data_IF_615476844072
#
_entry.id   IF_615476844072
#
_cell.length_a   1.000
_cell.length_b   1.000
_cell.length_c   1.000
_cell.angle_alpha   90.00
_cell.angle_beta   90.00
_cell.angle_gamma   90.00
#
_symmetry.space_group_name_H-M   'P 1'
#
loop_
_entity.id
_entity.type
_entity.pdbx_description
1 polymer ?
#
# COMPACT_ATOMS: atom_id res chain seq x y z
N UNK A 1 17.08 -8.61 -4.68
CA UNK A 1 16.36 -8.83 -3.33
C UNK A 1 16.47 -9.76 -2.51
N UNK A 2 16.98 -9.98 -1.20
CA UNK A 2 17.33 -10.57 -0.26
C UNK A 2 16.43 -11.67 0.09
N UNK A 3 16.35 -13.40 0.41
CA UNK A 3 15.67 -13.78 1.02
C UNK A 3 14.52 -13.46 2.01
N UNK A 4 15.35 -12.65 3.37
CA UNK A 4 14.66 -11.97 4.31
C UNK A 4 13.43 -11.26 3.87
N UNK A 5 13.85 -10.25 2.73
CA UNK A 5 12.97 -9.36 2.11
C UNK A 5 11.94 -9.91 1.35
N UNK A 6 11.96 -11.34 0.62
CA UNK A 6 11.08 -11.96 0.12
C UNK A 6 9.92 -12.44 1.37
N UNK A 7 10.50 -12.85 2.60
CA UNK A 7 9.45 -13.26 3.94
C UNK A 7 9.15 -12.11 4.51
N UNK A 8 9.40 -11.01 4.28
CA UNK A 8 9.02 -9.71 5.00
C UNK A 8 7.36 -9.17 3.70
N UNK A 9 7.94 -9.86 2.24
CA UNK A 9 6.69 -9.23 1.26
C UNK A 9 5.62 -10.54 1.34
N UNK A 10 6.32 -11.48 1.79
CA UNK A 10 4.96 -12.55 1.88
C UNK A 10 4.14 -12.39 3.51
N UNK A 11 5.07 -11.80 4.55
CA UNK A 11 4.05 -11.80 5.49
C UNK A 11 3.18 -10.18 5.54
N UNK A 12 3.65 -9.11 4.45
CA UNK A 12 2.63 -8.35 3.85
C UNK A 12 1.46 -8.60 3.18
N UNK A 13 1.68 -9.64 2.08
CA UNK A 13 0.84 -9.72 1.47
C UNK A 13 -0.43 -10.55 2.26
N UNK A 14 0.37 -11.76 3.30
CA UNK A 14 -0.41 -12.54 4.01
C UNK A 14 -1.46 -11.47 4.90
N UNK A 15 -0.91 -10.40 5.90
CA UNK A 15 -2.16 -9.58 6.09
C UNK A 15 -2.88 -8.90 5.05
N UNK A 16 -2.54 -8.18 4.48
CA UNK A 16 -3.81 -7.96 3.72
C UNK A 16 -4.55 -8.72 2.99
N UNK A 17 -4.11 -9.85 1.94
CA UNK A 17 -5.39 -11.03 2.11
C UNK A 17 -6.16 -10.81 3.43
N UNK A 18 -6.03 -11.00 4.58
CA UNK A 18 -6.44 -11.47 5.72
C UNK A 18 -8.01 -10.31 5.56
N UNK A 19 -7.47 -9.17 4.78
CA UNK A 19 -8.03 -7.76 5.16
C UNK A 19 -9.37 -7.88 3.66
N UNK A 20 -9.18 -8.92 2.96
CA UNK A 20 -10.30 -9.20 1.77
C UNK A 20 -11.47 -9.05 2.04
N UNK A 21 -12.88 -8.33 1.22
CA UNK A 21 -13.97 -8.19 1.88
C UNK A 21 -14.13 -6.96 2.61
N UNK A 22 -13.01 -6.29 3.24
CA UNK A 22 -13.61 -5.16 4.28
C UNK A 22 -12.81 -4.04 3.65
N UNK A 23 -13.28 -2.84 4.54
CA UNK A 23 -12.85 -1.41 4.58
C UNK A 23 -11.57 -0.79 4.74
N UNK A 24 -10.82 -0.43 4.07
CA UNK A 24 -9.54 -0.48 4.84
C UNK A 24 -8.97 1.02 4.36
N UNK A 25 -7.98 2.00 5.72
CA UNK A 25 -8.12 3.18 5.48
C UNK A 25 -6.71 3.23 5.33
N UNK A 26 -6.16 3.71 4.36
CA UNK A 26 -4.43 4.22 4.12
C UNK A 26 -4.01 5.38 4.09
N UNK A 27 -2.77 5.69 5.22
CA UNK A 27 -2.23 6.81 5.26
C UNK A 27 -1.28 6.63 5.01
N UNK A 28 -0.63 7.27 3.76
CA UNK A 28 1.31 7.61 3.24
C UNK A 28 1.54 9.25 4.07
N UNK A 29 2.90 8.92 4.18
CA UNK A 29 3.55 10.00 5.19
C UNK A 29 4.86 9.71 4.29
N UNK A 30 4.73 11.08 3.33
CA UNK A 30 6.21 11.37 3.02
C UNK A 30 6.94 12.70 3.72
N UNK A 31 7.50 12.94 4.53
CA UNK A 31 8.41 14.38 5.26
C UNK A 31 7.02 14.55 5.41
N UNK A 32 6.56 16.16 5.39
CA UNK A 32 5.40 17.10 5.88
C UNK A 32 4.73 16.75 5.12
N UNK A 33 4.28 16.13 4.27
CA UNK A 33 2.84 15.47 3.39
C UNK A 33 2.28 14.07 3.98
N UNK A 34 1.23 14.39 4.10
CA UNK A 34 0.27 13.27 4.33
C UNK A 34 -1.17 12.67 2.82
N UNK A 35 -0.40 11.74 2.23
CA UNK A 35 -2.05 11.26 1.72
C UNK A 35 -2.91 10.17 2.62
N UNK A 36 -3.89 10.26 2.47
CA UNK A 36 -5.26 10.07 3.34
C UNK A 36 -5.85 8.65 2.23
N UNK A 37 -6.43 7.76 2.38
CA UNK A 37 -7.43 7.06 1.26
C UNK A 37 -7.92 6.13 2.07
N UNK A 38 -9.46 5.49 1.46
CA UNK A 38 -9.81 4.27 2.06
C UNK A 38 -10.34 3.49 0.42
N UNK A 39 -10.40 2.37 1.04
CA UNK A 39 -10.16 1.34 -0.25
C UNK A 39 -11.53 0.27 0.49
N UNK A 40 -12.22 -0.08 -0.25
CA UNK A 40 -13.37 -1.31 0.20
C UNK A 40 -12.46 -2.56 -0.64
N UNK A 41 -11.87 -3.23 -0.09
CA UNK A 41 -10.42 -4.30 -0.23
C UNK A 41 -11.32 -5.55 -1.07
N UNK A 42 -10.79 -5.71 -2.37
CA UNK A 42 -11.32 -6.22 -3.16
C UNK A 42 -10.30 -7.95 -3.24
N UNK A 43 -9.35 -6.94 -3.82
CA UNK A 43 -8.03 -8.20 -4.05
C UNK A 43 -6.62 -7.40 -3.80
N UNK A 44 -5.70 -8.73 -3.72
CA UNK A 44 -4.27 -8.06 -3.33
C UNK A 44 -3.03 -8.65 -4.33
N UNK A 45 -2.15 -8.32 -4.98
CA UNK A 45 -1.72 -9.17 -5.82
C UNK A 45 -0.44 -7.77 -6.22
N UNK A 46 0.95 -8.83 -6.41
CA UNK A 46 2.35 -8.20 -6.58
C UNK A 46 2.33 -7.65 -8.06
N UNK A 47 1.95 -6.72 -8.28
CA UNK A 47 2.90 -6.40 -9.97
C UNK A 47 3.84 -6.29 -9.88
N UNK A 48 4.45 -6.05 -11.35
CA UNK A 48 6.06 -5.48 -11.94
C UNK A 48 5.36 -4.69 -12.75
N UNK A 49 5.79 -3.25 -12.72
CA UNK A 49 5.33 -2.20 -13.26
C UNK A 49 6.39 -2.17 -14.75
N UNK A 50 6.29 -1.48 -15.93
CA UNK A 50 7.34 -1.65 -17.24
C UNK A 50 7.97 -0.78 -17.04
N UNK A 51 9.22 -0.70 -16.83
CA UNK A 51 9.94 0.26 -16.08
C UNK A 51 9.79 1.44 -16.77
N UNK A 52 9.40 2.26 -15.92
CA UNK A 52 9.53 3.77 -16.61
C UNK A 52 11.16 4.24 -16.91
N UNK A 53 11.20 4.82 -18.24
CA UNK A 53 12.62 5.68 -18.55
C UNK A 53 13.58 6.48 -17.41
N UNK A 54 12.55 7.19 -16.69
CA UNK A 54 12.86 7.41 -15.37
C UNK A 54 13.40 7.22 -14.07
N UNK A 55 13.15 5.89 -13.77
CA UNK A 55 13.11 5.30 -12.21
C UNK A 55 12.40 5.80 -11.35
N UNK A 56 10.94 6.47 -11.72
CA UNK A 56 10.26 7.65 -10.66
C UNK A 56 9.42 6.10 -10.01
N UNK A 57 8.78 5.36 -10.74
CA UNK A 57 8.20 4.17 -10.52
C UNK A 57 9.00 3.15 -9.68
N UNK A 58 8.27 2.37 -9.00
CA UNK A 58 8.81 0.95 -8.29
C UNK A 58 8.49 0.04 -9.00
N UNK A 59 9.85 -1.37 -9.70
CA UNK A 59 9.33 -1.69 -10.67
C UNK A 59 8.58 -2.80 -9.68
N UNK A 60 8.40 -3.09 -8.57
CA UNK A 60 7.17 -3.99 -8.44
C UNK A 60 6.76 -3.43 -6.85
N UNK A 61 5.02 -3.48 -7.17
CA UNK A 61 4.35 -2.61 -6.01
C UNK A 61 3.01 -3.93 -5.77
N UNK A 62 3.01 -3.68 -4.41
CA UNK A 62 1.26 -4.10 -4.41
C UNK A 62 0.49 -3.63 -4.40
N UNK A 63 -0.35 -4.12 -5.65
CA UNK A 63 -2.08 -3.52 -5.93
C UNK A 63 -2.70 -3.81 -4.72
N UNK A 64 -3.53 -2.93 -4.37
CA UNK A 64 -4.67 -3.15 -3.53
C UNK A 64 -6.06 -2.78 -4.49
N UNK A 65 -6.66 -3.87 -4.94
CA UNK A 65 -7.77 -3.66 -5.78
C UNK A 65 -9.26 -3.43 -5.29
N UNK A 66 -9.57 -2.50 -5.89
CA UNK A 66 -11.17 -2.05 -5.38
C UNK A 66 -11.84 -0.60 -5.07
N UNK A 67 -13.11 -0.25 -5.19
CA UNK A 67 -13.54 0.85 -5.01
C UNK A 67 -12.88 1.96 -4.03
N UNK A 68 -12.48 2.95 -3.59
CA UNK A 68 -11.94 3.76 -2.58
C UNK A 68 -11.90 5.11 -3.14
N UNK A 69 -11.64 5.72 -1.89
CA UNK A 69 -11.79 7.41 -2.42
C UNK A 69 -10.28 7.63 -1.38
N UNK A 70 -9.75 9.41 -2.12
CA UNK A 70 -9.16 10.00 -1.72
C UNK A 70 -9.52 10.80 -0.88
N UNK A 71 -9.20 11.22 0.48
CA UNK A 71 -9.72 12.47 1.39
C UNK A 71 -8.74 13.64 1.18
N UNK A 72 -9.06 14.77 0.88
CA UNK A 72 -8.74 16.08 1.29
C UNK A 72 -9.51 16.80 2.45
N UNK A 73 -8.91 17.94 2.91
CA UNK A 73 -9.32 18.40 3.86
C UNK A 73 -10.68 18.97 3.85
N UNK A 74 -11.43 19.04 2.68
CA UNK A 74 -12.56 19.68 1.86
C UNK A 74 -13.19 18.93 1.24
N UNK A 75 -13.23 17.74 1.16
CA UNK A 75 -13.73 16.98 0.39
C UNK A 75 -12.97 15.27 0.03
N UNK A 76 -13.71 14.57 -0.85
CA UNK A 76 -12.90 13.20 -1.27
C UNK A 76 -13.39 13.12 -2.76
N UNK A 77 -12.45 12.39 -3.51
CA UNK A 77 -12.38 12.11 -4.84
C UNK A 77 -12.33 10.45 -4.97
N UNK A 78 -13.00 9.76 -6.45
CA UNK A 78 -12.80 8.17 -5.91
C UNK A 78 -11.24 7.72 -6.27
N UNK A 79 -10.72 7.04 -6.16
CA UNK A 79 -9.68 6.16 -6.33
C UNK A 79 -9.27 6.37 -7.53
N UNK A 80 -8.15 6.78 -8.27
CA UNK A 80 -8.08 6.58 -10.21
C UNK A 80 -7.85 4.78 -9.97
N UNK A 81 -8.10 4.56 -10.92
CA UNK A 81 -8.20 2.87 -11.91
C UNK A 81 -8.59 1.76 -10.37
N UNK A 82 -9.22 2.32 -9.71
CA UNK A 82 -10.19 1.50 -8.54
C UNK A 82 -9.40 0.33 -8.32
N UNK A 83 -7.81 1.17 -7.33
CA UNK A 83 -6.65 0.61 -6.96
C UNK A 83 -5.73 1.65 -6.18
N UNK A 84 -5.25 0.82 -4.95
CA UNK A 84 -4.03 1.46 -4.41
C UNK A 84 -2.51 0.85 -4.94
N UNK A 85 -1.55 1.30 -5.15
CA UNK A 85 -0.19 1.34 -5.51
C UNK A 85 0.17 1.11 -4.19
N UNK A 86 1.23 0.24 -3.53
CA UNK A 86 1.59 -0.31 -2.28
C UNK A 86 3.32 -0.01 -2.94
N UNK A 87 3.89 0.73 -3.00
CA UNK A 87 5.16 0.30 -2.86
C UNK A 87 6.28 -0.39 -2.40
N UNK A 88 7.30 -1.51 -2.68
CA UNK A 88 7.30 -2.30 -1.75
C UNK A 88 9.27 -2.76 -2.10
N UNK A 89 9.64 -1.90 -2.84
CA UNK A 89 11.13 -1.68 -3.01
C UNK A 89 11.98 -0.86 -1.96
N UNK A 90 13.14 -1.13 -1.46
CA UNK A 90 13.56 -0.50 -0.44
C UNK A 90 12.76 -0.71 1.16
N UNK A 91 12.45 -1.70 1.07
CA UNK A 91 11.79 -2.52 2.26
C UNK A 91 12.34 -2.52 3.67
N UNK A 92 12.58 -1.13 4.52
CA UNK A 92 13.45 -0.56 5.38
C UNK A 92 13.02 -1.72 6.59
N UNK A 93 11.46 -1.47 7.07
CA UNK A 93 10.71 -2.28 8.09
C UNK A 93 9.43 -2.64 7.58
N UNK A 94 8.79 -3.60 8.25
CA UNK A 94 7.39 -3.53 8.60
C UNK A 94 6.90 -3.88 9.99
N UNK A 95 5.52 -3.61 10.35
CA UNK A 95 4.76 -4.51 11.85
C UNK A 95 3.22 -4.72 11.14
N UNK A 96 3.16 -5.78 11.30
CA UNK A 96 1.65 -6.37 11.37
C UNK A 96 1.10 -6.75 12.27
N UNK A 97 -0.09 -6.27 12.37
CA UNK A 97 -1.50 -6.87 13.66
C UNK A 97 -2.20 -7.94 12.71
N UNK A 98 -3.36 -7.90 13.63
CA UNK A 98 -5.01 -8.28 12.92
C UNK A 98 -5.62 -6.79 12.36
N UNK A 99 -5.20 -5.75 12.41
CA UNK A 99 -6.23 -4.65 12.51
C UNK A 99 -5.16 -3.12 12.33
N UNK A 100 -3.99 -3.64 12.09
CA UNK A 100 -2.78 -2.33 11.81
C UNK A 100 -1.69 -3.17 10.91
N UNK A 101 -0.93 -2.54 9.73
CA UNK A 101 -0.62 -2.53 8.90
C UNK A 101 0.72 -1.50 8.62
N UNK A 102 2.15 -1.18 9.22
CA UNK A 102 3.02 -0.44 9.06
C UNK A 102 4.32 -0.72 8.32
N UNK A 103 3.93 -0.12 7.14
CA UNK A 103 5.29 -0.41 6.39
C UNK A 103 6.30 0.93 6.16
N UNK A 104 7.12 0.52 6.14
CA UNK A 104 8.24 1.62 5.63
C UNK A 104 9.30 1.57 4.77
N UNK A 105 9.33 2.40 3.58
CA UNK A 105 10.20 2.46 2.75
C UNK A 105 11.40 3.21 2.55
N UNK A 106 12.11 3.70 2.13
CA UNK A 106 12.85 4.98 1.88
C UNK A 106 12.53 6.31 1.86
N UNK A 107 11.31 5.99 1.03
CA UNK A 107 10.30 7.18 0.54
C UNK A 107 9.53 7.39 1.75
N UNK A 108 8.58 6.28 1.76
CA UNK A 108 7.33 7.05 2.49
C UNK A 108 6.93 5.94 3.56
N UNK A 109 6.49 6.43 4.70
CA UNK A 109 6.05 5.17 5.79
C UNK A 109 4.41 5.49 5.36
N UNK A 110 3.84 4.18 5.14
CA UNK A 110 2.64 3.28 5.04
C UNK A 110 1.88 3.30 6.25
N UNK A 111 1.15 3.43 6.68
CA UNK A 111 0.30 3.11 7.68
C UNK A 111 -1.67 2.36 7.06
N UNK A 112 -1.70 1.38 7.27
CA UNK A 112 -3.32 0.67 7.07
C UNK A 112 -3.82 0.06 8.00
N UNK A 113 -4.76 0.42 8.57
CA UNK A 113 -5.84 0.12 9.16
C UNK A 113 -7.20 -0.44 9.34
N UNK A 114 -7.30 -2.00 9.19
CA UNK A 114 -8.89 -2.56 8.77
C UNK A 114 -10.04 -1.44 9.50
N UNK A 115 -11.02 -1.68 9.17
CA UNK A 115 -12.44 -0.87 10.05
C UNK A 115 -13.29 -1.62 9.82
#
# INVERSE_FOLDING_TARGET
MTEKNNEQIQSILKALNNWKGTNISINKQEKDDIDRNTISLEDVEIVHQVKDEDDYVDPYTIQLKGKGTVVYPNGSSPLPLNSYELPIRQLLSFEASQEFLTIKTDRATYTLKNK
#
